data_IF_736251768121
#
_entry.id   IF_736251768121
#
_cell.length_a   1.000
_cell.length_b   1.000
_cell.length_c   1.000
_cell.angle_alpha   90.00
_cell.angle_beta   90.00
_cell.angle_gamma   90.00
#
_symmetry.space_group_name_H-M   'P 1'
#
loop_
_entity.id
_entity.type
_entity.pdbx_description
1 polymer ?
#
# COMPACT_ATOMS: atom_id res chain seq x y z
N UNK A 1 -8.22 -6.53 -16.15
CA UNK A 1 -9.28 -6.70 -16.25
C UNK A 1 -10.16 -5.03 -15.05
N UNK A 2 -11.05 -5.29 -15.14
CA UNK A 2 -11.45 -3.77 -14.35
C UNK A 2 -11.09 -4.47 -12.75
N UNK A 3 -11.15 -3.72 -11.95
CA UNK A 3 -11.86 -4.54 -10.12
C UNK A 3 -13.19 -5.06 -10.64
N UNK A 4 -13.76 -5.60 -10.04
CA UNK A 4 -15.09 -6.23 -9.63
C UNK A 4 -15.04 -5.84 -8.27
N UNK A 5 -16.57 -4.78 -7.67
CA UNK A 5 -16.29 -3.98 -6.35
C UNK A 5 -16.90 -4.94 -5.69
N UNK A 6 -17.47 -5.84 -5.57
CA UNK A 6 -17.93 -6.74 -4.75
C UNK A 6 -17.46 -7.72 -4.13
N UNK A 7 -16.19 -8.29 -4.84
CA UNK A 7 -15.07 -9.11 -4.62
C UNK A 7 -13.47 -8.11 -4.46
N UNK A 8 -12.91 -8.37 -3.16
CA UNK A 8 -11.50 -7.69 -3.14
C UNK A 8 -10.41 -8.82 -3.52
N UNK A 9 -9.35 -8.63 -3.88
CA UNK A 9 -9.03 -7.30 -2.98
C UNK A 9 -9.07 -6.10 -4.26
N UNK A 10 -9.30 -4.66 -3.93
CA UNK A 10 -9.60 -3.59 -4.76
C UNK A 10 -8.23 -3.10 -5.05
N UNK A 11 -6.74 -3.92 -4.73
CA UNK A 11 -5.34 -3.61 -5.20
C UNK A 11 -4.91 -4.30 -5.69
N UNK A 12 -3.60 -4.22 -6.84
CA UNK A 12 -3.16 -4.58 -7.60
C UNK A 12 -1.54 -4.27 -7.52
N UNK A 13 -0.87 -5.24 -7.29
CA UNK A 13 1.02 -4.73 -7.26
C UNK A 13 1.20 -5.57 -8.68
N UNK A 14 2.42 -4.83 -9.27
CA UNK A 14 2.96 -5.82 -10.43
C UNK A 14 4.76 -4.72 -9.63
N UNK A 15 5.74 -6.27 -9.27
CA UNK A 15 6.78 -5.63 -9.63
C UNK A 15 7.64 -6.19 -10.90
N UNK A 16 8.12 -5.35 -11.64
CA UNK A 16 9.12 -5.66 -13.07
C UNK A 16 9.96 -5.20 -12.80
N UNK A 17 11.06 -6.35 -12.93
CA UNK A 17 12.61 -6.10 -13.25
C UNK A 17 13.08 -5.48 -14.50
N UNK A 18 13.57 -4.39 -14.62
CA UNK A 18 14.40 -3.96 -15.57
C UNK A 18 15.53 -4.18 -16.00
N UNK A 19 16.36 -4.11 -14.94
CA UNK A 19 17.51 -4.99 -14.85
C UNK A 19 17.85 -5.78 -13.67
N UNK A 20 19.64 -5.95 -13.27
CA UNK A 20 20.00 -6.41 -11.70
C UNK A 20 19.39 -5.17 -10.70
N UNK A 21 19.58 -3.94 -10.99
CA UNK A 21 19.58 -2.66 -9.70
C UNK A 21 18.25 -1.70 -10.19
N UNK A 22 17.52 -2.17 -11.54
CA UNK A 22 16.69 -1.54 -12.02
C UNK A 22 15.21 -1.97 -12.01
N UNK A 23 14.15 -1.49 -11.41
CA UNK A 23 12.72 -1.56 -10.83
C UNK A 23 11.75 -1.06 -11.16
N UNK A 24 10.82 -1.34 -11.77
CA UNK A 24 9.26 -0.79 -11.18
C UNK A 24 8.22 -1.42 -10.80
N UNK A 25 8.06 -0.92 -8.95
CA UNK A 25 6.47 -1.19 -8.74
C UNK A 25 5.22 -0.49 -9.27
N UNK A 26 4.48 -1.28 -9.75
CA UNK A 26 3.49 -0.43 -10.03
C UNK A 26 2.06 -0.69 -9.08
N UNK A 27 1.65 0.40 -8.11
CA UNK A 27 0.23 -0.45 -7.84
C UNK A 27 -0.39 0.37 -8.32
N UNK A 28 -1.69 -0.60 -8.38
CA UNK A 28 -3.12 0.08 -9.14
C UNK A 28 -4.27 -0.20 -8.07
N UNK A 29 -4.97 1.14 -7.73
CA UNK A 29 -5.92 1.15 -6.57
C UNK A 29 -7.11 1.53 -7.00
N UNK A 30 -8.55 0.81 -6.77
CA UNK A 30 -9.81 0.93 -6.76
C UNK A 30 -9.84 2.79 -6.19
N UNK A 31 -10.27 3.80 -6.72
CA UNK A 31 -10.86 5.29 -5.84
C UNK A 31 -11.48 4.90 -5.13
N UNK A 32 -12.57 3.69 -4.72
CA UNK A 32 -13.17 3.70 -3.49
C UNK A 32 -12.55 3.28 -2.53
N UNK A 33 -11.08 3.11 -2.17
CA UNK A 33 -10.29 2.63 -0.61
C UNK A 33 -8.95 3.48 -1.24
N UNK A 34 -8.81 4.46 -2.22
CA UNK A 34 -7.89 5.27 -1.99
C UNK A 34 -8.45 6.86 -2.16
N UNK A 35 -7.78 7.70 -1.68
CA UNK A 35 -8.13 8.58 -2.60
C UNK A 35 -6.71 9.74 -2.73
N UNK A 36 -6.46 10.68 -3.35
CA UNK A 36 -5.29 11.86 -3.67
C UNK A 36 -4.22 11.63 -2.11
N UNK A 37 -4.99 12.06 -1.48
CA UNK A 37 -3.82 12.17 0.24
C UNK A 37 -3.51 10.55 0.88
N UNK A 38 -4.34 9.45 0.50
CA UNK A 38 -4.24 8.11 1.21
C UNK A 38 -3.13 7.77 0.28
N UNK A 39 -2.64 7.71 -1.10
CA UNK A 39 -1.47 7.87 -1.77
C UNK A 39 -0.54 7.69 -1.27
N UNK A 40 -0.05 9.40 -1.02
CA UNK A 40 0.62 9.83 -0.14
C UNK A 40 1.22 8.72 1.34
N UNK A 41 0.23 8.64 1.80
CA UNK A 41 0.29 7.89 3.17
C UNK A 41 0.79 6.39 2.76
N UNK A 42 0.06 5.64 1.65
CA UNK A 42 0.58 4.28 1.61
C UNK A 42 1.72 4.27 0.88
N UNK A 43 2.22 5.09 0.05
CA UNK A 43 4.15 5.21 -0.15
C UNK A 43 4.94 5.16 1.19
N UNK A 44 4.74 6.03 2.20
CA UNK A 44 5.13 6.39 3.04
C UNK A 44 5.21 5.01 3.90
N UNK A 45 4.03 4.24 4.29
CA UNK A 45 4.05 3.48 5.00
C UNK A 45 4.88 2.22 5.05
N UNK A 46 4.60 1.76 2.75
CA UNK A 46 5.19 0.79 2.55
C UNK A 46 6.68 1.51 2.62
N UNK A 47 7.69 2.19 2.23
CA UNK A 47 9.03 2.68 2.52
C UNK A 47 9.28 2.67 3.86
N UNK A 48 8.26 2.70 4.93
CA UNK A 48 8.94 2.07 6.10
C UNK A 48 8.79 1.08 6.31
N UNK A 49 7.89 0.20 5.99
CA UNK A 49 8.02 -1.34 6.37
C UNK A 49 8.85 -2.25 5.38
N UNK A 50 9.76 -1.36 4.43
CA UNK A 50 9.97 -1.98 3.29
C UNK A 50 11.55 -1.91 4.14
N UNK A 51 12.23 -0.82 4.78
CA UNK A 51 13.67 -0.55 5.51
C UNK A 51 13.60 -1.58 6.37
N UNK A 52 12.39 -1.69 7.71
CA UNK A 52 12.30 -2.30 8.57
C UNK A 52 12.77 -4.08 7.70
N UNK A 53 11.89 -4.26 7.12
CA UNK A 53 12.34 -5.55 6.41
C UNK A 53 13.60 -6.10 6.18
N UNK A 54 13.87 -5.19 5.10
CA UNK A 54 15.57 -5.09 4.76
C UNK A 54 16.52 -5.16 5.83
N UNK A 55 16.53 -4.39 7.11
CA UNK A 55 17.47 -4.34 8.00
C UNK A 55 17.20 -5.96 9.35
N UNK A 56 15.56 -6.46 8.95
CA UNK A 56 15.27 -7.48 9.73
C UNK A 56 14.97 -6.68 11.64
N UNK A 57 14.68 -5.74 11.42
CA UNK A 57 13.85 -4.98 12.59
C UNK A 57 12.44 -5.77 12.73
N UNK A 58 12.05 -5.92 14.04
CA UNK A 58 10.59 -6.41 14.35
C UNK A 58 9.59 -5.73 14.14
N UNK A 59 10.03 -3.91 13.96
CA UNK A 59 8.71 -3.48 13.94
C UNK A 59 8.96 -1.86 12.77
N UNK A 60 8.25 -1.41 12.28
CA UNK A 60 9.03 -0.40 11.35
C UNK A 60 8.51 1.08 12.46
N UNK A 61 7.97 0.67 13.63
CA UNK A 61 7.54 2.30 14.32
C UNK A 61 6.39 3.21 13.67
N UNK A 62 5.51 2.28 13.01
CA UNK A 62 4.16 3.22 12.76
C UNK A 62 3.54 2.96 13.91
N UNK A 63 2.26 3.99 14.25
CA UNK A 63 1.60 4.27 15.29
C UNK A 63 0.37 3.64 14.75
N UNK A 64 -0.09 2.59 15.79
CA UNK A 64 -1.40 2.12 15.70
C UNK A 64 -2.39 3.40 15.37
N UNK A 65 -3.29 2.52 14.20
CA UNK A 65 -4.36 3.77 13.77
C UNK A 65 -5.78 3.76 14.64
N UNK A 66 -5.90 4.93 15.40
CA UNK A 66 -7.15 4.80 16.49
C UNK A 66 -8.15 4.98 15.85
N UNK A 67 -8.48 4.52 14.53
CA UNK A 67 -9.78 4.67 14.38
C UNK A 67 -10.06 4.18 12.74
N UNK A 68 -10.19 2.81 12.19
CA UNK A 68 -10.31 2.61 10.86
C UNK A 68 -11.59 3.14 9.76
N UNK A 69 -11.30 2.99 8.57
CA UNK A 69 -11.98 3.77 7.68
C UNK A 69 -13.62 2.96 8.28
N UNK A 70 -13.80 1.71 8.68
CA UNK A 70 -15.19 1.26 9.07
C UNK A 70 -16.05 2.08 10.12
N UNK A 71 -15.19 2.84 10.69
CA UNK A 71 -15.37 4.07 12.08
C UNK A 71 -16.09 5.30 11.31
N UNK A 72 -15.56 5.54 10.15
CA UNK A 72 -15.58 6.75 9.74
C UNK A 72 -17.17 6.89 8.88
N UNK A 73 -17.22 5.22 7.93
CA UNK A 73 -18.23 5.38 7.29
C UNK A 73 -19.79 4.92 7.73
N UNK A 74 -19.98 5.03 9.13
CA UNK A 74 -21.22 4.85 10.06
C UNK A 74 -22.08 6.36 10.19
#
# INVERSE_FOLDING_TARGET
APFDLRTGPLLRVLAVRLGPAEHVLMATLHHIVTDGWSAGVLVRDLGALYAAALTGAPDAGLPALPVQYADHAL
#
